data_IF_046314247797
#
_entry.id   IF_046314247797
#
_cell.length_a   1.000
_cell.length_b   1.000
_cell.length_c   1.000
_cell.angle_alpha   90.00
_cell.angle_beta   90.00
_cell.angle_gamma   90.00
#
_symmetry.space_group_name_H-M   'P 1'
#
loop_
_entity.id
_entity.type
_entity.pdbx_description
1 polymer ?
#
# COMPACT_ATOMS: atom_id res chain seq x y z
N UNK A 1 23.63 -12.66 7.41
CA UNK A 1 22.48 -12.33 7.46
C UNK A 1 22.53 -11.61 6.04
N UNK A 2 21.37 -12.50 5.19
CA UNK A 2 21.00 -11.97 3.95
C UNK A 2 20.00 -10.91 4.72
N UNK A 3 20.56 -9.59 4.50
CA UNK A 3 19.47 -8.50 4.71
C UNK A 3 18.73 -8.63 3.71
N UNK A 4 17.63 -8.18 3.97
CA UNK A 4 16.24 -8.72 2.79
C UNK A 4 15.75 -7.29 2.17
N UNK A 5 17.17 -6.53 1.61
CA UNK A 5 16.92 -5.73 1.05
C UNK A 5 16.46 -6.58 -0.26
N UNK A 6 15.34 -5.28 -0.83
CA UNK A 6 14.27 -5.65 -2.03
C UNK A 6 14.41 -4.07 -2.41
N UNK A 7 14.56 -4.11 -4.30
CA UNK A 7 13.91 -2.82 -4.46
C UNK A 7 12.85 -2.58 -4.82
N UNK A 8 12.86 -1.29 -4.86
CA UNK A 8 11.44 -0.99 -5.01
C UNK A 8 10.42 -1.06 -5.70
N UNK A 9 11.30 -1.38 -7.05
CA UNK A 9 10.54 -2.24 -8.54
C UNK A 9 9.93 -3.44 -8.41
N UNK A 10 10.86 -4.41 -7.06
CA UNK A 10 10.78 -5.46 -6.78
C UNK A 10 9.11 -5.87 -6.06
N UNK A 11 9.26 -4.43 -5.34
CA UNK A 11 7.79 -5.03 -4.24
C UNK A 11 6.75 -4.01 -5.07
N UNK A 12 6.70 -3.59 -6.01
CA UNK A 12 5.53 -3.53 -7.27
C UNK A 12 4.25 -3.68 -7.15
N UNK A 13 4.98 -5.69 -7.11
CA UNK A 13 4.19 -6.64 -7.71
C UNK A 13 3.60 -7.31 -6.58
N UNK A 14 4.11 -6.45 -5.06
CA UNK A 14 3.23 -7.75 -3.60
C UNK A 14 1.65 -6.79 -3.72
N UNK A 15 1.16 -7.82 -3.55
CA UNK A 15 -0.43 -7.36 -2.56
C UNK A 15 -0.43 -6.93 -1.55
N UNK A 16 -1.23 -6.12 -1.57
CA UNK A 16 -1.46 -5.55 -0.15
C UNK A 16 -3.16 -5.97 0.24
N UNK A 17 -2.85 -6.45 1.18
CA UNK A 17 -4.04 -7.00 2.24
C UNK A 17 -4.11 -6.67 3.52
N UNK A 18 -4.95 -6.06 4.02
CA UNK A 18 -5.62 -6.09 5.59
C UNK A 18 -5.23 -7.19 6.03
N UNK A 19 -4.79 -7.41 7.46
CA UNK A 19 -4.57 -8.86 8.24
C UNK A 19 -5.60 -8.63 9.24
N UNK A 20 -6.61 -8.10 8.99
CA UNK A 20 -7.74 -7.80 10.56
C UNK A 20 -8.69 -8.46 9.61
N UNK A 21 -9.53 -8.11 8.43
CA UNK A 21 -10.40 -8.78 7.63
C UNK A 21 -10.30 -9.54 6.05
N UNK A 22 -9.15 -9.37 5.51
CA UNK A 22 -8.55 -9.80 4.56
C UNK A 22 -8.70 -9.20 3.28
N UNK A 23 -9.09 -8.04 3.16
CA UNK A 23 -9.56 -7.25 1.82
C UNK A 23 -8.02 -6.62 1.48
N UNK A 24 -8.40 -6.69 -0.05
CA UNK A 24 -7.40 -6.21 -1.01
C UNK A 24 -7.42 -5.12 -1.38
N UNK A 25 -5.90 -4.54 -0.99
CA UNK A 25 -6.04 -3.33 -1.68
C UNK A 25 -5.25 -2.33 -3.14
N UNK A 26 -5.19 -3.68 -3.66
CA UNK A 26 -3.95 -4.06 -4.98
C UNK A 26 -2.64 -4.44 -4.94
N UNK A 27 -1.70 -3.60 -6.02
CA UNK A 27 -0.79 -4.01 -5.63
C UNK A 27 0.13 -2.35 -4.81
N UNK A 28 1.19 -2.81 -4.60
CA UNK A 28 2.05 -1.78 -4.19
C UNK A 28 2.20 -0.47 -5.32
N UNK A 29 2.81 -1.29 -6.32
CA UNK A 29 2.97 -0.11 -7.77
C UNK A 29 2.07 0.34 -7.67
N UNK A 30 0.52 0.12 -8.12
CA UNK A 30 -0.62 1.21 -7.84
C UNK A 30 -1.26 2.33 -6.98
N UNK A 31 -0.45 2.11 -5.74
CA UNK A 31 -0.18 2.73 -4.56
C UNK A 31 0.56 3.51 -4.49
N UNK A 32 0.11 4.66 -4.20
CA UNK A 32 1.13 6.27 -3.87
C UNK A 32 1.89 6.04 -2.53
N UNK A 33 3.39 5.69 -2.63
CA UNK A 33 4.39 5.75 -1.20
C UNK A 33 4.78 7.52 -0.92
N UNK A 34 4.39 7.87 0.01
CA UNK A 34 5.24 8.70 0.48
C UNK A 34 6.45 8.48 1.39
N UNK A 35 7.59 9.21 0.54
CA UNK A 35 9.12 9.19 1.16
C UNK A 35 9.26 11.01 1.86
N UNK A 36 10.18 10.34 2.75
CA UNK A 36 10.79 11.80 3.41
C UNK A 36 12.06 11.71 2.86
N UNK A 37 12.75 13.65 2.90
CA UNK A 37 13.83 13.91 2.36
C UNK A 37 15.02 12.99 2.61
N UNK A 38 14.76 12.35 3.60
CA UNK A 38 16.31 11.21 3.52
C UNK A 38 16.06 10.12 3.19
N UNK A 39 15.18 9.23 2.37
CA UNK A 39 14.99 8.36 1.36
C UNK A 39 14.38 7.33 2.72
N UNK A 40 13.45 7.52 3.73
CA UNK A 40 12.51 6.42 4.33
C UNK A 40 10.90 6.80 4.10
N UNK A 41 10.39 5.47 3.83
CA UNK A 41 8.57 5.37 3.28
C UNK A 41 7.62 5.84 5.00
N UNK A 42 7.21 6.61 5.01
CA UNK A 42 6.60 7.36 5.65
C UNK A 42 5.00 6.72 5.97
N UNK A 43 4.44 6.76 4.89
CA UNK A 43 3.01 6.27 4.79
C UNK A 43 2.80 5.56 2.85
N UNK A 44 2.01 4.84 3.36
CA UNK A 44 1.08 3.86 2.16
C UNK A 44 -0.32 4.35 1.79
N UNK A 45 -0.45 5.46 0.57
CA UNK A 45 -1.66 5.64 0.38
C UNK A 45 -2.49 5.16 -0.31
N UNK A 46 -3.67 4.13 -0.11
CA UNK A 46 -4.44 3.00 -0.40
C UNK A 46 -5.77 3.65 -1.37
N UNK A 47 -5.65 3.90 -2.43
CA UNK A 47 -7.02 3.81 -2.93
C UNK A 47 -8.14 2.62 -3.06
N UNK A 48 -9.05 3.27 -2.47
CA UNK A 48 -10.22 2.28 -2.26
C UNK A 48 -10.73 2.32 -3.29
N UNK A 49 -10.63 1.57 -4.33
CA UNK A 49 -11.64 1.27 -5.85
C UNK A 49 -12.91 0.67 -5.06
N UNK A 50 -14.14 1.29 -4.88
CA UNK A 50 -15.08 0.94 -4.33
C UNK A 50 -15.64 -0.64 -4.73
N UNK A 51 -15.76 -1.25 -4.16
CA UNK A 51 -15.89 -2.49 -3.97
C UNK A 51 -17.28 -2.77 -4.91
N UNK A 52 -17.45 -3.25 -6.27
CA UNK A 52 -18.36 -3.55 -7.28
C UNK A 52 -19.96 -2.85 -7.35
N UNK A 53 -20.25 -2.34 -6.37
CA UNK A 53 -21.19 -2.00 -5.69
C UNK A 53 -22.05 -0.49 -5.64
N UNK A 54 -20.80 0.73 -6.35
CA UNK A 54 -20.93 1.99 -5.51
C UNK A 54 -21.06 2.70 -7.33
N UNK A 55 -21.57 2.70 -8.20
CA UNK A 55 -21.33 3.79 -8.71
C UNK A 55 -20.85 5.34 -8.30
N UNK A 56 -21.41 5.76 -7.28
CA UNK A 56 -21.52 7.16 -6.69
C UNK A 56 -20.19 7.10 -5.53
N UNK A 57 -19.53 6.29 -4.79
CA UNK A 57 -18.36 6.38 -3.94
C UNK A 57 -17.61 7.33 -4.35
N UNK A 58 -17.34 8.52 -3.37
CA UNK A 58 -16.13 9.15 -3.96
C UNK A 58 -14.85 8.16 -3.38
N UNK A 59 -13.72 8.32 -4.42
CA UNK A 59 -12.39 7.69 -3.96
C UNK A 59 -12.20 7.97 -2.92
N UNK A 60 -11.86 6.87 -1.78
CA UNK A 60 -11.81 7.23 -0.79
C UNK A 60 -10.19 6.76 -0.23
N UNK A 61 -9.40 7.95 -0.32
CA UNK A 61 -7.55 7.29 -0.09
C UNK A 61 -7.63 7.53 1.46
N UNK A 62 -7.19 5.91 1.90
CA UNK A 62 -6.56 5.70 3.42
C UNK A 62 -5.36 5.80 2.89
N UNK A 63 -4.62 6.32 4.15
CA UNK A 63 -3.39 7.23 4.68
C UNK A 63 -3.09 5.91 5.80
N UNK A 64 -2.14 4.52 5.34
CA UNK A 64 -1.56 3.72 5.90
C UNK A 64 0.34 4.25 6.65
N UNK A 65 0.45 4.18 8.18
CA UNK A 65 1.92 4.22 8.20
C UNK A 65 2.57 3.15 7.74
N UNK A 66 3.86 3.50 7.23
CA UNK A 66 4.16 2.21 6.89
C UNK A 66 4.69 1.34 7.52
N UNK A 67 5.56 1.63 9.20
CA UNK A 67 5.61 0.80 10.18
C UNK A 67 4.20 -0.39 10.56
N UNK A 68 3.21 -0.04 10.15
CA UNK A 68 2.14 -1.01 9.95
C UNK A 68 2.04 -2.25 9.18
N UNK A 69 3.31 -2.57 8.23
CA UNK A 69 3.18 -3.00 6.75
C UNK A 69 4.51 -4.24 7.57
N UNK A 70 3.70 -5.47 7.17
CA UNK A 70 4.58 -6.70 7.33
C UNK A 70 4.77 -7.02 6.25
N UNK A 71 6.28 -7.87 5.92
CA UNK A 71 6.31 -7.98 4.62
C UNK A 71 7.15 -9.34 5.01
#
# INVERSE_FOLDING_TARGET
MEENIKRYSDMERYELINVNDGDKYGFLGNNDVVIDEDGYLKFLILSESGGKLGLFSKPSLLEVSWDSVKK
#
